data_IF_601790413163
#
_entry.id   IF_601790413163
#
_cell.length_a   1.000
_cell.length_b   1.000
_cell.length_c   1.000
_cell.angle_alpha   90.00
_cell.angle_beta   90.00
_cell.angle_gamma   90.00
#
_symmetry.space_group_name_H-M   'P 1'
#
loop_
_entity.id
_entity.type
_entity.pdbx_description
1 polymer ?
#
# COMPACT_ATOMS: atom_id res chain seq x y z
N UNK A 1 0.01 1.40 -19.14
CA UNK A 1 1.38 1.57 -17.88
C UNK A 1 0.98 1.32 -16.35
N UNK A 2 2.50 0.60 -15.93
CA UNK A 2 2.52 -0.31 -14.79
C UNK A 2 3.08 1.31 -13.56
N UNK A 3 2.78 1.55 -12.28
CA UNK A 3 3.35 2.37 -11.25
C UNK A 3 3.38 1.62 -10.33
N UNK A 4 4.49 1.78 -9.93
CA UNK A 4 5.15 1.32 -8.28
C UNK A 4 4.50 2.49 -7.47
N UNK A 5 3.88 2.18 -6.50
CA UNK A 5 3.93 2.91 -4.91
C UNK A 5 4.81 2.72 -3.40
N UNK A 6 6.02 2.74 -3.61
CA UNK A 6 6.83 1.89 -2.68
C UNK A 6 6.56 2.70 -1.11
N UNK A 7 6.79 1.65 -0.28
CA UNK A 7 6.36 2.72 0.91
C UNK A 7 6.87 1.79 2.49
N UNK A 8 6.94 1.92 3.44
CA UNK A 8 7.11 1.15 4.18
C UNK A 8 5.53 0.55 4.91
N UNK A 9 4.90 1.24 4.86
CA UNK A 9 3.49 0.98 5.53
C UNK A 9 3.04 0.57 6.72
N UNK A 10 3.85 1.87 7.68
CA UNK A 10 3.80 0.97 9.28
C UNK A 10 3.82 2.12 10.43
N UNK A 11 1.89 2.17 10.05
CA UNK A 11 0.48 1.09 9.53
C UNK A 11 0.61 2.20 8.22
N UNK A 12 -0.30 1.21 7.34
CA UNK A 12 -0.87 2.01 6.33
C UNK A 12 -2.11 2.81 6.68
N UNK A 13 -2.56 4.28 5.85
CA UNK A 13 -3.46 4.91 6.43
C UNK A 13 -4.51 5.51 4.86
N UNK A 14 -5.29 6.37 5.73
CA UNK A 14 -6.58 6.50 4.73
C UNK A 14 -5.54 7.54 3.53
N UNK A 15 -4.31 8.23 4.29
CA UNK A 15 -3.78 9.13 3.17
C UNK A 15 -3.06 8.23 2.09
N UNK A 16 -2.83 7.11 2.41
CA UNK A 16 -2.22 6.34 1.19
C UNK A 16 -2.87 5.22 0.79
N UNK A 17 -4.19 5.09 1.29
CA UNK A 17 -5.52 4.62 0.34
C UNK A 17 -5.81 5.96 -1.22
N UNK A 18 -6.05 7.09 -0.63
CA UNK A 18 -6.38 8.21 -1.14
C UNK A 18 -5.07 8.28 -2.52
N UNK A 19 -3.82 8.56 -2.04
CA UNK A 19 -2.64 8.02 -3.25
C UNK A 19 -3.27 7.15 -4.16
N UNK A 20 -3.22 5.91 -3.79
CA UNK A 20 -3.41 4.59 -4.13
C UNK A 20 -4.62 4.75 -5.23
N UNK A 21 -5.60 5.22 -4.77
CA UNK A 21 -7.10 6.02 -5.64
C UNK A 21 -6.74 6.09 -6.85
N UNK A 22 -6.24 7.63 -6.64
CA UNK A 22 -5.61 8.41 -7.55
C UNK A 22 -4.66 8.09 -8.58
N UNK A 23 -3.95 7.46 -8.18
CA UNK A 23 -2.43 6.59 -9.40
C UNK A 23 -3.38 5.71 -10.26
N UNK A 24 -4.63 4.85 -9.60
CA UNK A 24 -5.55 4.01 -10.13
C UNK A 24 -6.34 4.37 -11.47
N UNK A 25 -6.71 5.61 -11.41
CA UNK A 25 -7.55 6.37 -11.81
C UNK A 25 -6.40 7.20 -12.97
N UNK A 26 -4.86 6.60 -12.77
CA UNK A 26 -4.05 7.37 -14.09
C UNK A 26 -3.17 6.33 -14.62
N UNK A 27 -3.45 4.58 -14.03
CA UNK A 27 -2.20 3.67 -14.47
C UNK A 27 -3.13 2.56 -14.56
N UNK A 28 -2.90 1.59 -15.68
CA UNK A 28 -3.70 0.33 -16.02
C UNK A 28 -3.20 -0.49 -13.96
N UNK A 29 -2.25 -0.74 -14.00
CA UNK A 29 -2.00 -0.99 -12.78
C UNK A 29 -1.21 -0.29 -11.73
N UNK A 30 -1.66 -0.29 -10.37
CA UNK A 30 -0.66 -0.02 -9.03
C UNK A 30 -0.41 -0.84 -8.12
N UNK A 31 0.90 -1.12 -8.18
CA UNK A 31 1.58 -1.71 -7.14
C UNK A 31 1.95 -1.21 -5.87
N UNK A 32 1.20 -1.83 -4.48
CA UNK A 32 1.92 -1.18 -3.54
C UNK A 32 2.75 -2.33 -2.69
N UNK A 33 4.57 -1.48 -2.79
CA UNK A 33 5.45 -2.18 -2.51
C UNK A 33 5.82 -1.97 -0.82
N UNK A 34 5.30 -2.78 -0.28
CA UNK A 34 5.43 -2.83 1.51
C UNK A 34 7.66 -3.02 1.18
N UNK A 35 8.20 -2.01 1.76
CA UNK A 35 9.32 -2.09 1.82
C UNK A 35 9.66 -2.74 3.37
N UNK A 36 10.43 -3.38 3.57
CA UNK A 36 11.86 -3.76 4.91
C UNK A 36 12.91 -2.77 4.86
N UNK A 37 13.11 -2.58 6.30
CA UNK A 37 14.46 -2.07 6.44
C UNK A 37 14.77 -2.87 7.77
N UNK A 38 16.00 -3.44 7.72
CA UNK A 38 16.48 -4.34 8.95
C UNK A 38 17.51 -3.48 9.72
N UNK A 39 17.85 -2.59 9.52
CA UNK A 39 18.05 -1.35 10.13
C UNK A 39 17.07 -0.56 11.05
N UNK A 40 16.17 -0.53 10.71
CA UNK A 40 15.17 0.17 11.06
C UNK A 40 14.11 -1.10 11.95
N UNK A 41 13.73 -0.63 13.53
CA UNK A 41 12.43 -1.54 14.47
C UNK A 41 11.20 -0.64 13.89
N UNK A 42 10.47 -1.54 12.73
CA UNK A 42 9.41 -1.53 12.54
C UNK A 42 8.05 -1.65 13.63
N UNK A 43 7.12 -0.58 13.41
CA UNK A 43 6.22 -0.45 14.69
C UNK A 43 5.38 -1.98 14.40
N UNK A 44 5.19 -2.17 13.36
CA UNK A 44 4.57 -3.42 13.27
C UNK A 44 5.08 -4.73 12.38
N UNK A 45 4.97 -6.01 12.54
CA UNK A 45 5.90 -7.40 11.47
C UNK A 45 5.07 -6.53 10.12
N UNK A 46 5.76 -7.33 9.03
CA UNK A 46 5.59 -7.35 8.21
C UNK A 46 4.11 -7.90 7.54
N UNK A 47 3.86 -9.20 7.94
CA UNK A 47 2.68 -9.87 8.15
C UNK A 47 1.29 -8.89 8.44
N UNK A 48 1.47 -8.38 9.57
CA UNK A 48 0.20 -7.29 9.81
C UNK A 48 0.51 -5.99 8.94
N UNK A 49 1.35 -5.86 8.20
CA UNK A 49 1.22 -4.27 7.80
C UNK A 49 0.61 -4.78 5.74
N UNK A 50 1.30 -6.17 5.25
CA UNK A 50 0.81 -6.69 4.20
C UNK A 50 -1.51 -7.23 4.54
N UNK A 51 -1.15 -7.77 5.73
CA UNK A 51 -2.70 -7.91 6.33
C UNK A 51 -3.98 -6.84 6.05
N UNK A 52 -3.32 -5.14 6.96
CA UNK A 52 -3.71 -4.34 6.62
C UNK A 52 -3.75 -3.47 5.10
N UNK A 53 -2.63 -3.81 4.74
CA UNK A 53 -3.36 -3.25 2.79
C UNK A 53 -3.90 -4.06 2.29
N UNK A 54 -4.23 -5.45 2.14
CA UNK A 54 -5.25 -6.18 1.99
C UNK A 54 -6.44 -5.83 2.37
N UNK A 55 -6.88 -5.34 3.27
CA UNK A 55 -8.01 -5.14 4.10
C UNK A 55 -8.59 -3.97 3.71
N UNK A 56 -7.38 -2.85 3.72
CA UNK A 56 -7.51 -1.89 2.74
C UNK A 56 -7.94 -1.29 1.10
N UNK A 57 -7.74 -2.77 0.62
CA UNK A 57 -7.53 -2.70 -0.76
C UNK A 57 -9.09 -3.86 -1.15
N UNK A 58 -9.27 -4.51 -0.29
CA UNK A 58 -10.13 -5.46 -0.52
C UNK A 58 -11.64 -5.13 -0.88
N UNK A 59 -12.06 -3.78 -0.55
CA UNK A 59 -13.68 -3.68 -1.00
C UNK A 59 -13.17 -3.21 -2.19
N UNK A 60 -14.22 -3.16 -3.20
CA UNK A 60 -14.10 -3.28 -4.64
C UNK A 60 -14.66 -2.13 -5.01
N UNK A 61 -13.39 -0.79 -5.16
CA UNK A 61 -13.97 0.16 -4.79
C UNK A 61 -13.05 1.05 -6.68
N UNK A 62 -13.00 -0.20 -6.95
CA UNK A 62 -12.13 0.05 -8.56
C UNK A 62 -12.69 0.13 -9.56
N UNK A 63 -13.99 0.42 -10.03
CA UNK A 63 -15.38 0.60 -10.87
C UNK A 63 -15.58 2.28 -11.15
#
# INVERSE_FOLDING_TARGET
>A
MRAVFPGSFDPATQGHLDVARRAAGMFDEVVMCVLTNPKKTGRLPLAERLALLADMTSCRWLR
#
